data_IF_028498434125
#
_entry.id   IF_028498434125
#
_cell.length_a   1.000
_cell.length_b   1.000
_cell.length_c   1.000
_cell.angle_alpha   90.00
_cell.angle_beta   90.00
_cell.angle_gamma   90.00
#
_symmetry.space_group_name_H-M   'P 1'
#
loop_
_entity.id
_entity.type
_entity.pdbx_description
1 polymer ?
#
# COMPACT_ATOMS: atom_id res chain seq x y z
N UNK A 1 9.66 3.59 -9.25
CA UNK A 1 8.63 3.21 -9.01
C UNK A 1 8.67 2.49 -7.45
N UNK A 2 7.94 3.40 -6.44
CA UNK A 2 7.89 2.76 -5.09
C UNK A 2 7.70 1.23 -5.21
N UNK A 3 8.67 1.02 -4.08
CA UNK A 3 8.92 -0.38 -3.10
C UNK A 3 7.10 -1.56 -3.34
N UNK A 4 6.81 -2.57 -3.58
CA UNK A 4 5.80 -3.00 -3.56
C UNK A 4 5.11 -3.01 -1.72
N UNK A 5 3.73 -2.74 -1.71
CA UNK A 5 2.90 -2.51 -0.39
C UNK A 5 3.67 -2.97 1.06
N UNK A 6 3.80 -4.91 0.77
CA UNK A 6 4.42 -5.59 1.90
C UNK A 6 5.67 -5.17 2.00
N UNK A 7 7.02 -4.76 0.91
CA UNK A 7 8.01 -4.03 1.42
C UNK A 7 8.23 -2.96 2.42
N UNK A 8 7.23 -1.62 2.00
CA UNK A 8 7.37 -0.95 2.57
C UNK A 8 6.81 -1.03 4.01
N UNK A 9 5.75 -1.99 4.31
CA UNK A 9 5.58 -2.79 5.69
C UNK A 9 6.61 -2.62 6.72
N UNK A 10 7.44 -3.73 5.42
CA UNK A 10 8.02 -4.41 6.20
C UNK A 10 9.16 -3.63 6.65
N UNK A 11 9.80 -2.96 6.08
CA UNK A 11 10.45 -1.55 6.35
C UNK A 11 9.76 -0.70 7.49
N UNK A 12 9.09 -0.58 7.70
CA UNK A 12 7.72 0.33 8.58
C UNK A 12 7.87 -0.15 9.99
N UNK A 13 8.11 -1.95 10.13
CA UNK A 13 7.29 -2.74 11.04
C UNK A 13 9.17 -3.47 11.82
N UNK A 14 9.91 -2.92 11.06
CA UNK A 14 11.27 -3.83 11.27
C UNK A 14 11.38 -5.13 11.31
N UNK A 15 10.22 -5.89 10.31
CA UNK A 15 10.02 -7.00 10.02
C UNK A 15 10.92 -7.92 9.00
N UNK A 16 10.49 -8.71 8.57
CA UNK A 16 11.37 -9.42 6.91
C UNK A 16 9.72 -9.87 5.99
N UNK A 17 10.20 -9.19 4.72
CA UNK A 17 8.76 -9.21 4.16
C UNK A 17 8.17 -10.56 4.05
N UNK A 18 8.74 -11.79 4.06
CA UNK A 18 7.59 -13.00 4.19
C UNK A 18 7.03 -13.01 5.61
N UNK A 19 7.17 -12.17 6.48
CA UNK A 19 5.99 -11.87 7.61
C UNK A 19 5.00 -11.25 7.16
N UNK A 20 5.30 -9.92 6.51
CA UNK A 20 4.07 -9.24 5.93
C UNK A 20 3.37 -9.68 5.09
N UNK A 21 4.13 -10.50 4.30
CA UNK A 21 3.32 -11.22 2.91
C UNK A 21 2.36 -12.33 3.76
N UNK A 22 2.66 -13.14 4.66
CA UNK A 22 2.03 -13.83 5.37
C UNK A 22 0.52 -13.67 6.17
N UNK A 23 1.01 -12.09 6.32
CA UNK A 23 0.04 -11.62 7.68
C UNK A 23 -0.91 -10.95 6.53
N UNK A 24 -0.58 -10.12 5.48
CA UNK A 24 -1.14 -9.80 4.21
C UNK A 24 -2.55 -10.94 3.80
N UNK A 25 -1.92 -12.53 3.33
CA UNK A 25 -2.61 -12.93 2.78
C UNK A 25 -3.64 -13.61 3.99
N UNK A 26 -3.34 -13.49 4.81
CA UNK A 26 -4.35 -14.17 6.35
C UNK A 26 -5.77 -13.09 6.46
N UNK A 27 -5.17 -11.55 6.74
CA UNK A 27 -6.12 -10.80 6.32
C UNK A 27 -6.84 -11.11 4.98
N UNK A 28 -6.48 -11.15 3.78
CA UNK A 28 -7.25 -10.81 2.48
C UNK A 28 -8.15 -12.17 2.49
N UNK A 29 -7.72 -13.17 2.78
CA UNK A 29 -8.75 -14.39 3.25
C UNK A 29 -9.90 -14.19 4.46
N UNK A 30 -9.70 -12.61 5.19
CA UNK A 30 -10.77 -12.25 5.83
C UNK A 30 -10.50 -12.82 7.49
N UNK A 31 -9.20 -13.36 7.86
CA UNK A 31 -8.59 -13.50 9.53
C UNK A 31 -8.39 -12.22 10.13
N UNK A 32 -8.82 -11.96 10.97
CA UNK A 32 -8.83 -10.34 12.07
C UNK A 32 -7.37 -10.52 13.09
N UNK A 33 -7.03 -9.31 13.03
CA UNK A 33 -5.68 -9.51 14.05
C UNK A 33 -5.78 -10.45 15.11
N UNK A 34 -6.74 -9.77 16.08
CA UNK A 34 -6.73 -11.02 16.95
C UNK A 34 -6.82 -12.74 17.15
N UNK A 35 -6.89 -12.76 15.92
CA UNK A 35 -7.34 -14.43 15.40
C UNK A 35 -5.85 -14.30 14.74
N UNK A 36 -5.23 -13.65 14.26
CA UNK A 36 -3.72 -14.19 13.31
C UNK A 36 -2.74 -13.99 14.83
N UNK A 37 -3.02 -13.28 15.61
CA UNK A 37 -1.42 -13.06 16.56
C UNK A 37 -2.00 -14.51 17.72
N UNK A 38 -3.20 -14.49 18.20
CA UNK A 38 -3.24 -15.75 18.75
C UNK A 38 -3.00 -17.08 18.24
N UNK A 39 -3.60 -17.45 17.17
CA UNK A 39 -3.57 -18.67 16.32
C UNK A 39 -3.19 -18.95 15.12
N UNK A 40 -2.10 -17.89 14.56
CA UNK A 40 -1.55 -17.61 13.18
C UNK A 40 0.05 -17.70 13.65
N UNK A 41 0.70 -17.32 14.80
CA UNK A 41 2.06 -16.67 14.88
C UNK A 41 2.84 -16.96 14.03
N UNK A 42 3.10 -18.99 13.93
CA UNK A 42 4.43 -19.28 13.29
C UNK A 42 3.72 -19.16 11.77
N UNK A 43 2.55 -19.07 11.24
CA UNK A 43 2.51 -18.90 10.12
C UNK A 43 2.93 -17.21 9.86
N UNK A 44 3.15 -16.45 10.41
CA UNK A 44 3.16 -14.63 10.50
C UNK A 44 5.17 -14.56 10.93
N UNK A 45 5.36 -15.95 11.56
CA UNK A 45 6.91 -16.11 11.67
C UNK A 45 7.05 -14.75 13.14
N UNK A 46 5.77 -14.85 14.08
CA UNK A 46 5.84 -14.00 15.51
C UNK A 46 5.56 -12.76 15.65
N UNK A 47 5.05 -12.50 14.34
CA UNK A 47 4.27 -10.90 14.49
C UNK A 47 3.36 -10.59 15.95
N UNK A 48 3.54 -9.70 16.36
CA UNK A 48 2.68 -9.46 18.06
C UNK A 48 1.50 -8.31 17.15
N UNK A 49 0.21 -8.47 18.47
CA UNK A 49 -0.84 -7.80 17.69
C UNK A 49 -0.87 -6.02 17.56
N UNK A 50 0.30 -5.73 18.41
CA UNK A 50 1.38 -4.25 18.11
C UNK A 50 1.37 -3.80 16.49
N UNK A 51 2.12 -4.77 15.80
CA UNK A 51 2.81 -4.68 14.55
C UNK A 51 1.58 -5.27 13.81
N UNK A 52 0.32 -6.57 14.32
CA UNK A 52 -0.14 -6.97 12.98
C UNK A 52 -1.19 -5.67 13.16
N UNK A 53 -1.85 -5.04 13.90
CA UNK A 53 -2.77 -3.75 13.89
C UNK A 53 -1.76 -2.56 12.85
N UNK A 54 -0.80 -1.98 13.30
CA UNK A 54 0.00 -1.33 12.42
C UNK A 54 -0.16 -1.91 11.08
N UNK A 55 0.26 -2.85 10.95
CA UNK A 55 0.58 -3.23 8.86
C UNK A 55 -1.07 -3.34 8.81
N UNK A 56 -1.99 -3.84 9.32
CA UNK A 56 -3.50 -3.87 9.20
C UNK A 56 -3.86 -2.14 8.36
N UNK A 57 -3.71 -1.03 8.94
CA UNK A 57 -3.83 0.18 8.88
C UNK A 57 -3.13 0.38 7.84
N UNK A 58 -1.76 0.45 7.68
CA UNK A 58 -1.09 0.45 7.18
C UNK A 58 -0.94 0.03 5.01
N UNK A 59 -1.40 -1.27 5.04
CA UNK A 59 -2.09 -1.83 4.07
C UNK A 59 -3.26 -1.23 3.84
N UNK A 60 -4.75 -0.77 4.54
CA UNK A 60 -5.35 -0.17 3.84
C UNK A 60 -4.93 1.55 3.03
N UNK A 61 -4.34 1.80 4.15
CA UNK A 61 -3.42 3.09 3.43
C UNK A 61 -2.70 2.88 2.03
N UNK A 62 -1.85 1.96 1.99
CA UNK A 62 -0.96 1.94 0.59
C UNK A 62 -2.26 1.38 -0.16
N UNK A 63 -3.62 0.45 0.06
CA UNK A 63 -4.02 0.00 -1.01
C UNK A 63 -4.70 1.18 -1.37
N UNK A 64 -5.32 1.76 -0.89
CA UNK A 64 -6.01 3.39 -1.54
C UNK A 64 -5.19 4.45 -1.88
N UNK A 65 -4.17 4.26 -1.52
CA UNK A 65 -3.04 5.30 -2.20
C UNK A 65 -2.84 4.63 -3.90
N UNK A 66 -2.60 3.18 -3.91
CA UNK A 66 -2.07 2.91 -5.15
C UNK A 66 -3.26 2.51 -6.22
N UNK A 67 -4.45 2.55 -5.33
CA UNK A 67 -6.17 2.45 -6.10
C UNK A 67 -6.00 4.15 -6.86
N UNK A 68 -5.75 5.08 -5.79
CA UNK A 68 -5.89 6.83 -6.42
C UNK A 68 -4.48 6.73 -7.56
N UNK A 69 -3.73 6.12 -7.37
CA UNK A 69 -2.80 6.50 -8.20
C UNK A 69 -3.09 6.19 -9.41
N UNK A 70 -3.25 4.75 -9.92
CA UNK A 70 -3.96 4.09 -10.60
C UNK A 70 -4.88 4.87 -11.54
N UNK A 71 -5.86 5.51 -10.67
CA UNK A 71 -7.11 6.24 -11.04
C UNK A 71 -7.07 7.46 -11.98
N UNK A 72 -6.33 8.04 -11.35
CA UNK A 72 -4.90 9.27 -12.08
C UNK A 72 -4.16 9.21 -13.04
N UNK A 73 -3.69 8.04 -12.55
CA UNK A 73 -3.04 7.59 -14.27
C UNK A 73 -3.79 7.82 -15.21
N UNK A 74 -5.00 6.60 -15.11
CA UNK A 74 -5.94 6.45 -16.39
C UNK A 74 -6.76 7.92 -16.85
N UNK A 75 -7.51 8.59 -15.75
CA UNK A 75 -7.85 9.31 -15.77
C UNK A 75 -6.71 10.73 -17.07
N UNK A 76 -5.49 10.68 -16.70
CA UNK A 76 -4.73 11.97 -17.39
C UNK A 76 -4.24 11.51 -18.79
N UNK A 77 -4.14 9.97 -18.99
CA UNK A 77 -4.20 9.01 -19.96
C UNK A 77 -4.79 9.20 -21.46
N UNK A 78 -6.38 8.84 -20.46
CA UNK A 78 -7.04 9.17 -21.48
C UNK A 78 -7.76 11.20 -21.86
N UNK A 79 -7.08 11.86 -21.31
CA UNK A 79 -6.80 12.86 -21.83
C UNK A 79 -5.97 13.21 -22.71
N UNK A 80 -4.74 12.40 -23.18
CA UNK A 80 -3.29 12.73 -24.02
C UNK A 80 -2.76 13.51 -23.34
N UNK A 81 -2.97 13.93 -22.10
CA UNK A 81 -1.92 14.26 -21.46
C UNK A 81 -0.79 13.77 -20.45
N UNK A 82 -0.83 12.31 -20.20
CA UNK A 82 0.36 11.90 -19.74
C UNK A 82 1.58 11.71 -19.98
N UNK A 83 2.45 12.79 -20.13
CA UNK A 83 3.80 12.60 -20.22
C UNK A 83 4.76 11.52 -19.54
N UNK A 84 5.84 11.05 -20.13
CA UNK A 84 6.81 10.19 -19.46
C UNK A 84 7.20 10.55 -17.99
N UNK A 85 7.47 11.99 -17.97
CA UNK A 85 8.21 12.72 -16.31
C UNK A 85 7.17 12.43 -15.98
N UNK A 86 5.80 13.23 -16.18
CA UNK A 86 4.78 13.16 -15.76
C UNK A 86 4.23 12.04 -14.74
N UNK A 87 3.80 10.68 -15.88
CA UNK A 87 3.90 9.66 -15.12
C UNK A 87 5.04 8.98 -14.05
N UNK A 88 6.38 9.34 -14.23
CA UNK A 88 7.77 8.99 -13.47
C UNK A 88 6.82 9.85 -12.10
N UNK A 89 6.66 11.23 -12.25
CA UNK A 89 6.05 12.17 -10.45
C UNK A 89 4.95 11.21 -10.02
N UNK A 90 3.94 10.84 -10.94
CA UNK A 90 2.66 10.08 -10.37
C UNK A 90 2.95 8.87 -10.03
N UNK A 91 4.19 8.02 -10.44
CA UNK A 91 4.78 6.40 -10.11
C UNK A 91 5.50 6.86 -8.76
N UNK A 92 6.46 7.42 -8.28
CA UNK A 92 7.01 7.88 -7.51
C UNK A 92 6.34 8.89 -6.36
N UNK A 93 5.22 9.20 -6.68
CA UNK A 93 4.14 9.85 -5.23
C UNK A 93 4.12 8.82 -3.75
N UNK A 94 4.58 9.34 -2.79
CA UNK A 94 4.62 8.71 -1.62
C UNK A 94 3.15 9.21 -0.81
N UNK A 95 2.44 9.94 -0.89
CA UNK A 95 1.50 10.27 -0.45
C UNK A 95 0.08 11.01 -1.38
N UNK A 96 -1.02 10.68 -0.76
CA UNK A 96 -2.05 10.88 -1.24
C UNK A 96 -2.45 12.50 -1.82
N UNK A 97 -2.04 13.08 -0.46
CA UNK A 97 -1.88 14.74 -1.10
C UNK A 97 -1.25 15.31 -2.23
N UNK A 98 0.28 14.57 -2.90
CA UNK A 98 0.97 14.71 -3.53
C UNK A 98 0.32 14.66 -4.83
N UNK A 99 -0.17 13.19 -4.55
CA UNK A 99 -0.61 12.55 -6.21
C UNK A 99 -1.75 13.59 -6.48
N UNK A 100 -2.86 14.07 -5.26
CA UNK A 100 -3.86 15.31 -5.77
C UNK A 100 -3.42 16.39 -6.59
N UNK A 101 -2.29 16.59 -5.96
CA UNK A 101 -1.71 18.32 -6.34
C UNK A 101 -1.14 18.05 -7.68
N UNK A 102 -0.43 16.73 -8.23
CA UNK A 102 -0.13 16.27 -9.68
C UNK A 102 -1.08 16.40 -10.54
N UNK A 103 -2.08 15.87 -10.20
CA UNK A 103 -3.84 15.65 -10.46
C UNK A 103 -4.73 16.95 -10.46
N UNK A 104 -4.28 17.68 -9.68
CA UNK A 104 -4.94 19.11 -10.04
C UNK A 104 -5.42 19.62 -10.96
N UNK A 105 -4.52 19.92 -11.91
CA UNK A 105 -4.29 20.67 -13.18
C UNK A 105 -5.25 19.90 -14.36
N UNK A 106 -5.25 18.52 -14.37
CA UNK A 106 -6.51 17.38 -14.82
C UNK A 106 -7.73 16.90 -14.60
N UNK A 107 -7.92 17.43 -13.47
CA UNK A 107 -9.55 17.19 -12.62
C UNK A 107 -10.61 17.74 -13.88
N UNK A 108 -11.13 17.26 -13.96
CA UNK A 108 -12.43 17.82 -14.83
C UNK A 108 -14.14 18.26 -13.60
#
# INVERSE_FOLDING_TARGET
MLPPIEHRIAEELGARPQQVFAAVQLLDEGATVPFISRYRKEATGGLDDTQLRTLEERLGYLRELEERRTAILASIEEQGKLTPELRNDIENSDTKQHLEDLYLPYKQ
#
